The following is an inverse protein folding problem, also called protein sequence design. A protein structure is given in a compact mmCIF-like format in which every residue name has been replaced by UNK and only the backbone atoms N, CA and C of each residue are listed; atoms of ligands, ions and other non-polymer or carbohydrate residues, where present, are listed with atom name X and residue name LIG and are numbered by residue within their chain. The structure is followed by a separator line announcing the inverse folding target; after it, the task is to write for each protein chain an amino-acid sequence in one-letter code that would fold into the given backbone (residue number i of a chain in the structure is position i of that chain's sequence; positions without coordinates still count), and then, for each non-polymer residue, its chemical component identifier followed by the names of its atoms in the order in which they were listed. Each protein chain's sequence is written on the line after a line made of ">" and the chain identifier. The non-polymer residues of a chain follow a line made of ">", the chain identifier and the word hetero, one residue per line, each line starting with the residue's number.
data_IF_992249549960
#
_entry.id   IF_992249549960
#
_cell.length_a   1.000
_cell.length_b   1.000
_cell.length_c   1.000
_cell.angle_alpha   90.00
_cell.angle_beta   90.00
_cell.angle_gamma   90.00
#
_symmetry.space_group_name_H-M   'P 1'
#
loop_
_entity.id
_entity.type
_entity.pdbx_description
1 polymer ?
#
# COMPACT_ATOMS: atom_id res chain seq x y z
N UNK A 1 26.90 4.19 -5.16
CA UNK A 1 26.18 4.72 -6.55
C UNK A 1 24.90 4.07 -6.48
N UNK A 2 24.83 2.55 -6.72
CA UNK A 2 23.55 1.76 -6.89
C UNK A 2 22.22 1.87 -6.15
N UNK A 3 23.07 1.69 -4.71
CA UNK A 3 21.75 2.04 -3.54
C UNK A 3 21.27 3.26 -4.09
N UNK A 4 21.41 4.52 -4.44
CA UNK A 4 20.36 5.31 -4.46
C UNK A 4 19.84 5.93 -5.52
N UNK A 5 19.95 5.01 -6.60
CA UNK A 5 19.28 4.71 -7.78
C UNK A 5 18.29 3.42 -7.60
N UNK A 6 18.86 1.98 -6.37
CA UNK A 6 17.23 1.44 -6.44
C UNK A 6 16.46 2.16 -5.62
N UNK A 7 17.13 3.04 -4.24
CA UNK A 7 16.17 3.96 -3.73
C UNK A 7 14.89 4.59 -4.62
N UNK A 8 15.45 5.35 -5.33
CA UNK A 8 14.80 6.46 -6.40
C UNK A 8 13.65 5.41 -7.11
N UNK A 9 13.91 4.53 -7.80
CA UNK A 9 13.34 3.34 -8.64
C UNK A 9 12.37 3.05 -7.64
N UNK A 10 12.58 2.37 -6.41
CA UNK A 10 11.79 1.82 -5.51
C UNK A 10 10.52 2.73 -5.13
N UNK A 11 11.08 4.41 -4.85
CA UNK A 11 10.26 5.37 -4.40
C UNK A 11 9.44 5.57 -5.61
N UNK A 12 9.26 5.32 -6.98
CA UNK A 12 9.08 6.33 -8.19
C UNK A 12 8.63 4.94 -8.50
N UNK A 13 8.53 3.86 -8.28
CA UNK A 13 7.34 2.50 -8.47
C UNK A 13 5.91 2.26 -7.60
N UNK A 14 6.37 2.89 -5.77
CA UNK A 14 5.75 3.08 -5.32
C UNK A 14 4.17 4.07 -5.39
N UNK A 15 4.98 5.19 -5.81
CA UNK A 15 4.54 6.80 -6.55
C UNK A 15 3.17 6.41 -7.39
N UNK A 16 3.84 5.57 -8.53
CA UNK A 16 3.24 5.03 -9.68
C UNK A 16 2.09 4.35 -9.59
N UNK A 17 2.32 3.13 -8.61
CA UNK A 17 1.35 2.24 -8.04
C UNK A 17 0.00 2.99 -6.98
N UNK A 18 0.59 4.01 -6.37
CA UNK A 18 -0.63 4.72 -5.72
C UNK A 18 -1.26 5.79 -6.13
N UNK A 19 -0.68 6.33 -7.62
CA UNK A 19 -1.90 6.68 -8.53
C UNK A 19 -0.94 6.54 -9.78
N UNK A 20 -1.36 6.15 -10.78
CA UNK A 20 -0.86 5.64 -11.98
C UNK A 20 -1.12 6.45 -13.23
N UNK A 21 -2.27 6.92 -13.09
CA UNK A 21 -2.76 8.26 -14.22
C UNK A 21 -1.93 9.52 -13.86
N UNK A 22 -1.18 9.46 -12.88
CA UNK A 22 -0.67 10.90 -13.04
C UNK A 22 0.47 10.49 -13.87
N UNK A 23 0.97 12.05 -14.71
CA UNK A 23 1.82 11.63 -15.51
C UNK A 23 3.13 12.12 -15.14
N UNK A 24 3.29 13.32 -13.88
CA UNK A 24 4.38 12.94 -12.96
C UNK A 24 5.22 12.08 -12.44
N UNK A 25 4.14 10.84 -11.80
CA UNK A 25 4.61 9.31 -11.74
C UNK A 25 5.17 8.87 -12.59
N UNK A 26 4.51 8.77 -14.18
CA UNK A 26 4.87 7.59 -15.46
C UNK A 26 5.86 8.42 -15.56
N UNK A 27 6.54 9.45 -15.27
CA UNK A 27 7.64 10.05 -16.11
C UNK A 27 8.72 9.94 -14.98
N UNK A 28 8.61 9.82 -13.84
CA UNK A 28 9.64 9.38 -12.76
C UNK A 28 9.69 8.13 -12.60
N UNK A 29 9.16 7.42 -12.77
CA UNK A 29 9.05 5.80 -12.83
C UNK A 29 10.04 5.45 -13.93
N UNK A 30 9.49 6.27 -15.34
CA UNK A 30 10.89 6.14 -16.57
C UNK A 30 12.02 6.37 -16.33
N UNK A 31 12.00 7.38 -15.85
CA UNK A 31 13.37 8.08 -15.74
C UNK A 31 14.42 7.54 -14.77
N UNK A 32 13.27 6.98 -13.35
CA UNK A 32 14.52 5.83 -12.16
C UNK A 32 14.58 4.40 -12.85
N UNK A 33 13.96 4.03 -14.06
CA UNK A 33 14.11 2.93 -14.90
C UNK A 33 15.31 2.87 -15.40
N UNK A 34 14.98 3.62 -16.61
CA UNK A 34 16.55 4.37 -17.37
C UNK A 34 17.70 4.68 -16.99
N UNK A 35 17.10 4.80 -15.47
CA UNK A 35 18.73 5.15 -14.90
C UNK A 35 19.59 4.11 -14.31
N UNK A 36 18.48 2.92 -13.59
CA UNK A 36 19.12 2.01 -13.53
C UNK A 36 19.81 1.07 -15.19
N UNK A 37 19.04 1.23 -15.95
CA UNK A 37 19.40 0.62 -17.55
C UNK A 37 21.44 0.77 -17.62
N UNK A 38 20.77 2.60 -17.90
CA UNK A 38 22.23 3.26 -18.47
C UNK A 38 23.35 2.79 -17.08
N UNK A 39 23.14 3.00 -15.71
CA UNK A 39 23.92 2.53 -14.71
C UNK A 39 24.58 1.25 -15.07
N UNK A 40 24.09 0.34 -14.79
CA UNK A 40 24.46 -1.23 -15.75
C UNK A 40 25.04 -1.17 -16.82
N UNK A 41 24.58 -0.66 -17.69
CA UNK A 41 25.24 -0.71 -18.75
C UNK A 41 26.75 -0.09 -19.01
N UNK A 42 26.79 1.29 -18.40
CA UNK A 42 27.79 1.75 -17.94
C UNK A 42 28.84 1.12 -16.89
N UNK A 43 28.86 0.44 -16.11
CA UNK A 43 29.21 -0.54 -15.33
C UNK A 43 30.21 -1.27 -15.73
N UNK A 44 28.95 -2.25 -16.69
CA UNK A 44 30.08 -3.16 -17.43
C UNK A 44 30.76 -2.75 -19.21
N UNK A 45 30.77 -1.36 -19.26
CA UNK A 45 31.90 -0.86 -20.25
C UNK A 45 30.86 -1.20 -21.58
N UNK A 46 29.27 -1.08 -21.37
CA UNK A 46 28.45 -1.65 -22.16
C UNK A 46 28.70 -2.74 -23.13
N UNK A 47 28.61 -4.03 -22.59
CA UNK A 47 29.36 -5.38 -23.06
C UNK A 47 28.20 -5.77 -23.09
N UNK A 48 28.19 -7.16 -23.72
CA UNK A 48 27.31 -8.14 -24.28
C UNK A 48 25.93 -7.67 -23.11
N UNK A 49 25.06 -8.23 -23.69
CA UNK A 49 23.22 -8.09 -23.02
C UNK A 49 23.33 -8.83 -21.73
N UNK A 50 24.03 -10.16 -21.54
CA UNK A 50 23.88 -11.00 -20.14
C UNK A 50 24.86 -10.28 -19.08
N UNK A 51 25.49 -9.71 -19.22
CA UNK A 51 26.49 -9.05 -18.42
C UNK A 51 25.47 -7.68 -17.40
N UNK A 52 25.27 -6.59 -18.44
CA UNK A 52 24.52 -5.98 -17.62
C UNK A 52 22.88 -5.54 -16.94
N UNK A 53 22.66 -7.02 -17.85
CA UNK A 53 21.18 -7.63 -17.47
C UNK A 53 20.88 -8.30 -16.03
N UNK A 54 22.35 -9.07 -15.69
CA UNK A 54 22.66 -9.68 -14.79
C UNK A 54 22.18 -8.48 -13.45
N UNK A 55 23.18 -7.02 -13.69
CA UNK A 55 23.00 -6.42 -12.69
C UNK A 55 21.87 -5.47 -12.62
N UNK A 56 20.97 -5.36 -13.64
CA UNK A 56 19.68 -4.65 -13.82
C UNK A 56 18.79 -5.70 -12.73
N UNK A 57 18.93 -6.87 -12.95
CA UNK A 57 17.67 -7.97 -12.05
C UNK A 57 18.15 -7.60 -10.52
N UNK A 58 19.64 -7.69 -10.62
CA UNK A 58 19.77 -7.79 -8.48
C UNK A 58 19.58 -6.16 -7.92
N UNK A 59 19.59 -5.45 -9.38
CA UNK A 59 18.97 -3.92 -8.37
C UNK A 59 17.59 -3.98 -8.64
N UNK A 60 16.48 -4.75 -9.90
CA UNK A 60 15.44 -4.65 -9.79
C UNK A 60 15.02 -5.26 -8.47
N UNK A 61 15.51 -6.72 -8.17
CA UNK A 61 14.62 -7.46 -7.07
C UNK A 61 14.96 -7.25 -5.48
N UNK A 62 16.59 -6.18 -5.49
CA UNK A 62 15.88 -5.40 -3.97
C UNK A 62 15.60 -4.41 -3.78
N UNK A 63 15.35 -3.11 -5.02
CA UNK A 63 14.36 -2.36 -5.20
C UNK A 63 12.32 -3.22 -4.85
N UNK A 64 12.08 -4.00 -5.25
CA UNK A 64 10.83 -4.51 -5.04
C UNK A 64 10.44 -5.64 -3.88
N UNK A 65 11.78 -5.41 -3.29
CA UNK A 65 11.79 -6.14 -1.84
C UNK A 65 10.44 -5.89 -1.11
N UNK A 66 9.62 -7.02 -1.04
CA UNK A 66 8.44 -6.85 0.04
C UNK A 66 7.13 -6.09 -0.67
N UNK A 67 7.30 -6.13 -1.72
CA UNK A 67 6.24 -4.90 -2.63
C UNK A 67 5.32 -6.35 -3.00
N UNK A 68 3.92 -6.01 -2.02
CA UNK A 68 2.91 -6.86 -3.16
C UNK A 68 2.10 -6.08 -3.57
N UNK A 69 0.98 -6.34 -4.79
CA UNK A 69 0.45 -5.08 -5.52
C UNK A 69 -1.06 -5.56 -6.03
N UNK A 70 -2.35 -5.45 -5.85
CA UNK A 70 -3.64 -5.50 -6.48
C UNK A 70 -3.40 -6.03 -7.51
N UNK A 71 -4.37 -6.68 -8.25
CA UNK A 71 -4.46 -7.37 -9.39
C UNK A 71 -4.34 -6.58 -10.55
N UNK A 72 -5.20 -5.23 -10.17
CA UNK A 72 -5.37 -4.29 -11.43
C UNK A 72 -4.40 -3.32 -11.18
N UNK A 73 -3.86 -3.33 -10.37
CA UNK A 73 -2.26 -2.17 -10.32
C UNK A 73 -1.42 -3.08 -11.22
N UNK A 74 -0.80 -4.17 -10.89
CA UNK A 74 -0.12 -5.07 -11.81
C UNK A 74 -0.67 -5.59 -12.89
N UNK A 75 -1.66 -4.97 -13.84
CA UNK A 75 -2.40 -5.36 -15.43
C UNK A 75 -2.00 -3.72 -15.63
N UNK A 76 -2.66 -2.79 -14.65
CA UNK A 76 -1.73 -1.33 -14.96
C UNK A 76 -0.13 -1.32 -15.09
N UNK A 77 0.49 -1.63 -14.50
CA UNK A 77 1.73 -1.05 -14.75
C UNK A 77 2.41 -2.71 -16.05
N UNK A 78 1.98 -3.37 -16.24
CA UNK A 78 2.21 -3.98 -17.15
C UNK A 78 1.84 -3.40 -18.41
N UNK A 79 0.56 -2.92 -18.63
CA UNK A 79 0.13 -2.43 -19.65
C UNK A 79 0.86 -0.89 -20.13
N UNK A 80 1.45 -0.03 -18.95
CA UNK A 80 1.82 1.05 -18.98
C UNK A 80 3.58 0.74 -20.10
N UNK A 81 4.42 -0.50 -19.16
CA UNK A 81 5.64 -0.98 -19.48
C UNK A 81 5.48 -1.21 -21.13
N UNK A 82 4.53 -1.88 -21.70
CA UNK A 82 4.24 -2.32 -23.36
C UNK A 82 4.51 -0.51 -23.85
N UNK A 83 3.50 -0.19 -23.34
CA UNK A 83 3.41 1.07 -24.00
C UNK A 83 4.39 1.91 -24.20
N UNK A 84 5.70 1.99 -22.93
CA UNK A 84 6.64 2.18 -23.55
C UNK A 84 8.12 1.57 -24.32
N UNK A 85 7.58 0.47 -24.72
CA UNK A 85 7.86 -0.80 -25.53
C UNK A 85 7.98 -0.50 -27.30
N UNK A 86 6.79 0.21 -27.14
CA UNK A 86 5.90 1.24 -28.46
C UNK A 86 6.71 2.59 -28.93
N UNK A 87 7.17 3.02 -27.69
CA UNK A 87 7.45 4.35 -28.32
C UNK A 87 8.94 4.09 -28.62
N UNK A 88 9.21 5.17 -29.64
CA UNK A 88 10.31 5.01 -30.58
C UNK A 88 11.40 5.89 -30.16
N UNK A 89 11.78 5.51 -28.85
CA UNK A 89 12.81 6.78 -27.81
C UNK A 89 13.31 5.79 -27.11
N UNK A 90 14.66 5.91 -27.60
CA UNK A 90 15.70 4.33 -26.57
C UNK A 90 15.69 4.79 -25.50
N UNK A 91 15.74 5.80 -24.41
CA UNK A 91 14.89 6.41 -23.60
C UNK A 91 13.95 5.41 -22.44
N UNK A 92 12.94 5.31 -23.61
CA UNK A 92 11.99 4.82 -23.41
C UNK A 92 12.10 3.06 -23.37
N UNK A 93 12.47 2.59 -24.66
CA UNK A 93 12.95 1.41 -24.39
C UNK A 93 13.53 0.60 -23.42
N UNK A 94 14.78 1.20 -23.05
CA UNK A 94 15.63 1.09 -22.27
C UNK A 94 15.09 0.83 -20.54
N UNK A 95 13.81 1.59 -20.23
CA UNK A 95 13.21 1.84 -19.35
C UNK A 95 12.17 0.59 -19.34
N UNK A 96 11.25 0.50 -20.47
CA UNK A 96 10.61 -0.84 -20.95
C UNK A 96 11.15 -2.37 -20.63
N UNK A 97 12.47 -2.46 -20.68
CA UNK A 97 13.23 -3.57 -20.24
C UNK A 97 13.35 -4.01 -18.58
N UNK A 98 14.08 -2.42 -17.89
CA UNK A 98 13.86 -2.64 -16.27
C UNK A 98 12.34 -3.09 -16.20
N UNK A 99 11.58 -1.96 -16.47
CA UNK A 99 9.85 -2.29 -15.80
C UNK A 99 9.14 -3.93 -16.60
N UNK A 100 9.73 -4.61 -17.43
CA UNK A 100 9.30 -6.07 -17.79
C UNK A 100 9.88 -6.88 -17.16
N UNK A 101 11.02 -6.77 -16.69
CA UNK A 101 11.74 -7.62 -15.21
C UNK A 101 11.18 -7.13 -14.22
N UNK A 102 10.78 -5.81 -13.84
CA UNK A 102 10.34 -5.78 -12.56
C UNK A 102 8.83 -6.14 -12.63
N UNK A 103 7.87 -6.23 -13.61
CA UNK A 103 6.75 -6.81 -13.49
C UNK A 103 6.88 -8.58 -13.78
N UNK A 104 7.43 -9.10 -14.47
CA UNK A 104 7.28 -10.43 -14.97
C UNK A 104 8.01 -11.69 -14.30
N UNK A 105 9.08 -10.47 -13.34
CA UNK A 105 9.92 -11.98 -12.67
C UNK A 105 9.57 -11.34 -11.33
N UNK A 106 9.55 -10.64 -10.43
CA UNK A 106 9.03 -10.21 -9.39
C UNK A 106 7.87 -9.64 -8.58
N UNK A 107 6.59 -9.16 -9.13
CA UNK A 107 5.42 -8.50 -8.87
C UNK A 107 4.58 -9.44 -9.31
N UNK A 108 4.50 -10.12 -10.61
CA UNK A 108 3.11 -11.20 -11.27
C UNK A 108 3.01 -11.90 -10.40
N UNK A 109 4.15 -12.46 -9.40
CA UNK A 109 3.94 -13.55 -8.50
C UNK A 109 3.99 -13.17 -7.32
N UNK A 110 3.66 -11.88 -6.76
CA UNK A 110 3.01 -11.37 -5.63
C UNK A 110 2.04 -10.21 -5.98
N UNK A 111 0.89 -10.80 -6.73
CA UNK A 111 0.13 -10.14 -6.67
C UNK A 111 -1.43 -11.07 -5.77
N UNK A 112 -1.55 -9.86 -4.56
CA UNK A 112 -2.42 -10.56 -3.37
C UNK A 112 -3.79 -10.92 -4.38
N UNK A 113 -4.61 -11.98 -3.20
CA UNK A 113 -5.78 -12.11 -3.96
C UNK A 113 -6.62 -11.43 -2.20
N UNK A 114 -6.81 -10.05 -2.77
CA UNK A 114 -7.67 -9.20 -1.65
C UNK A 114 -8.92 -10.10 -1.56
N UNK A 115 -9.61 -10.30 -1.89
CA UNK A 115 -10.57 -11.45 -1.22
C UNK A 115 -10.26 -12.56 -0.55
N UNK A 116 -9.23 -13.24 -0.71
CA UNK A 116 -8.61 -13.77 0.24
C UNK A 116 -8.33 -13.67 1.38
N UNK A 117 -7.76 -12.33 1.83
CA UNK A 117 -6.93 -11.57 2.83
C UNK A 117 -8.28 -10.86 3.81
N UNK A 118 -9.24 -10.66 3.01
CA UNK A 118 -10.35 -9.94 3.28
C UNK A 118 -11.32 -11.02 4.00
N UNK A 119 -11.72 -12.52 3.82
CA UNK A 119 -11.76 -13.55 4.21
C UNK A 119 -11.66 -14.18 5.10
N UNK A 120 -10.05 -14.22 5.21
CA UNK A 120 -9.15 -14.57 6.11
C UNK A 120 -9.07 -14.08 7.77
N UNK A 121 -9.64 -12.29 7.15
CA UNK A 121 -9.80 -11.20 8.31
C UNK A 121 -10.96 -11.59 8.92
N UNK A 122 -12.21 -11.58 8.33
CA UNK A 122 -13.72 -11.94 9.03
C UNK A 122 -13.89 -12.82 9.60
N UNK A 123 -12.66 -14.36 8.91
CA UNK A 123 -12.73 -15.49 9.89
C UNK A 123 -11.96 -15.38 11.28
N UNK A 124 -10.90 -14.65 11.34
CA UNK A 124 -10.35 -14.01 12.94
C UNK A 124 -11.75 -13.36 13.21
N UNK A 125 -12.20 -12.66 13.20
CA UNK A 125 -13.82 -11.74 13.87
C UNK A 125 -14.56 -12.67 14.51
N UNK A 126 -14.62 -13.66 13.26
CA UNK A 126 -15.54 -14.63 13.81
C UNK A 126 -15.30 -15.85 15.07
N UNK A 127 -13.84 -16.00 14.78
CA UNK A 127 -13.13 -16.86 15.69
C UNK A 127 -13.24 -15.94 17.16
N UNK A 128 -12.65 -14.91 17.19
CA UNK A 128 -12.93 -14.05 18.51
C UNK A 128 -14.22 -14.01 19.48
N UNK A 129 -15.54 -13.81 18.15
CA UNK A 129 -16.27 -13.60 18.79
C UNK A 129 -16.68 -15.10 19.68
N UNK A 130 -16.62 -16.09 18.64
CA UNK A 130 -17.53 -17.47 19.29
C UNK A 130 -16.59 -17.87 20.46
N UNK A 131 -14.68 -17.32 20.96
CA UNK A 131 -14.15 -17.36 22.39
C UNK A 131 -15.26 -16.13 23.72
N UNK A 132 -15.69 -15.45 23.04
CA UNK A 132 -16.28 -14.60 23.82
C UNK A 132 -17.87 -15.17 24.27
N UNK A 133 -18.67 -16.04 23.08
CA UNK A 133 -19.39 -16.54 23.39
C UNK A 133 -19.62 -17.77 24.54
N UNK A 134 -18.62 -18.48 24.47
CA UNK A 134 -17.89 -19.08 25.94
C UNK A 134 -17.71 -19.04 26.92
N UNK A 135 -17.49 -17.44 26.65
CA UNK A 135 -16.93 -16.56 28.25
C UNK A 135 -18.34 -15.55 28.51
N UNK A 136 -19.60 -16.03 28.01
CA UNK A 136 -20.33 -14.96 27.70
C UNK A 136 -20.83 -14.11 28.18
N UNK A 137 -20.18 -13.45 27.52
CA UNK A 137 -20.08 -11.65 27.09
C UNK A 137 -21.52 -11.33 26.34
N UNK A 138 -21.95 -9.95 26.84
CA UNK A 138 -23.35 -9.61 26.63
C UNK A 138 -23.84 -9.01 25.20
N UNK A 139 -22.15 -8.95 24.40
CA UNK A 139 -22.60 -8.29 23.30
C UNK A 139 -22.23 -9.41 22.02
N UNK A 140 -22.32 -10.39 22.11
CA UNK A 140 -22.22 -11.35 21.61
C UNK A 140 -22.84 -11.58 20.31
N UNK A 141 -24.45 -11.23 20.45
CA UNK A 141 -25.51 -10.74 19.54
C UNK A 141 -25.31 -9.89 18.47
N UNK A 142 -24.96 -8.38 19.41
CA UNK A 142 -24.58 -7.47 18.60
C UNK A 142 -23.27 -7.86 17.33
N UNK A 143 -22.58 -8.00 17.99
CA UNK A 143 -21.27 -8.47 17.23
C UNK A 143 -21.28 -9.51 15.97
N UNK A 144 -22.33 -10.24 16.33
CA UNK A 144 -22.65 -11.34 15.32
C UNK A 144 -23.31 -10.89 14.06
N UNK A 145 -24.05 -10.07 14.75
CA UNK A 145 -25.12 -9.00 13.55
C UNK A 145 -23.96 -8.08 12.79
N UNK A 146 -22.89 -7.72 13.24
CA UNK A 146 -22.00 -6.86 12.86
C UNK A 146 -20.83 -7.51 11.73
N UNK A 147 -20.84 -8.65 11.91
CA UNK A 147 -20.02 -9.76 11.22
C UNK A 147 -20.79 -10.17 9.78
N UNK A 148 -21.39 -10.32 10.42
CA UNK A 148 -22.77 -10.46 8.82
C UNK A 148 -23.20 -9.42 7.76
N UNK A 149 -23.01 -7.76 8.55
CA UNK A 149 -22.93 -6.62 7.67
C UNK A 149 -21.82 -6.79 7.33
N UNK A 150 -20.86 -6.70 7.88
CA UNK A 150 -19.21 -6.62 7.10
C UNK A 150 -19.13 -8.04 5.95
N UNK A 151 -19.63 -9.10 6.42
CA UNK A 151 -19.44 -9.97 5.10
C UNK A 151 -19.81 -10.21 4.15
N UNK A 152 -21.54 -9.70 4.66
CA UNK A 152 -22.56 -9.24 3.27
C UNK A 152 -21.81 -8.35 2.29
N UNK A 153 -21.67 -6.82 3.05
CA UNK A 153 -20.59 -6.08 2.56
C UNK A 153 -19.71 -6.43 1.30
N UNK A 154 -18.84 -6.70 2.10
CA UNK A 154 -17.43 -7.67 1.37
C UNK A 154 -17.76 -8.60 0.37
N UNK A 155 -18.51 -9.39 0.42
CA UNK A 155 -18.93 -10.04 -0.78
C UNK A 155 -19.11 -9.88 -1.49
N UNK A 156 -20.20 -8.67 -1.46
CA UNK A 156 -20.95 -7.77 -2.72
C UNK A 156 -19.70 -6.71 -3.42
N UNK A 157 -18.99 -6.01 -2.95
CA UNK A 157 -17.81 -5.60 -3.02
C UNK A 157 -16.85 -6.88 -3.73
N UNK A 158 -16.56 -7.65 -3.65
CA UNK A 158 -15.45 -8.70 -4.16
C UNK A 158 -16.22 -9.06 -5.74
N UNK A 159 -17.73 -9.28 -5.98
CA UNK A 159 -18.08 -9.34 -6.92
C UNK A 159 -18.11 -8.74 -8.26
N UNK A 160 -17.57 -7.29 -7.97
CA UNK A 160 -17.27 -6.29 -9.15
C UNK A 160 -16.01 -6.92 -9.80
N UNK A 161 -16.07 -6.28 -11.06
CA UNK A 161 -14.72 -6.19 -11.66
C UNK A 161 -13.67 -5.23 -11.06
N UNK A 162 -12.26 -5.78 -11.16
CA UNK A 162 -11.34 -5.16 -11.04
C UNK A 162 -11.15 -3.56 -10.78
N UNK A 163 -11.59 -2.88 -11.66
CA UNK A 163 -11.83 -1.33 -12.26
C UNK A 163 -12.75 -0.72 -11.75
N UNK A 164 -14.54 -1.93 -11.10
CA UNK A 164 -15.28 -1.38 -10.41
C UNK A 164 -14.74 -1.42 -8.93
N UNK A 165 -14.25 -2.06 -8.54
CA UNK A 165 -13.74 -2.00 -7.09
C UNK A 165 -12.87 -0.64 -6.79
N UNK A 166 -11.91 -0.28 -7.28
CA UNK A 166 -11.66 0.61 -7.56
C UNK A 166 -12.08 2.27 -7.75
N UNK A 167 -13.04 2.15 -8.05
CA UNK A 167 -14.23 3.48 -8.61
C UNK A 167 -15.06 3.08 -7.16
N UNK A 168 -15.52 2.17 -6.55
CA UNK A 168 -16.28 2.22 -5.50
C UNK A 168 -15.73 2.17 -4.48
N UNK A 169 -14.62 2.05 -4.31
CA UNK A 169 -13.90 1.68 -3.31
C UNK A 169 -13.92 2.69 -1.87
N UNK A 170 -14.33 3.98 -1.97
CA UNK A 170 -14.12 5.11 -1.09
C UNK A 170 -15.53 4.71 -0.59
N UNK A 171 -16.38 4.44 -0.67
CA UNK A 171 -18.15 3.87 -1.16
C UNK A 171 -18.10 2.81 0.04
N UNK A 172 -17.48 1.87 -0.36
CA UNK A 172 -17.51 0.82 0.86
C UNK A 172 -16.52 0.84 2.24
N UNK A 173 -15.82 1.97 1.80
CA UNK A 173 -15.03 2.47 3.22
C UNK A 173 -16.24 3.20 4.18
N UNK A 174 -16.84 4.13 3.83
CA UNK A 174 -17.85 4.74 4.44
C UNK A 174 -18.75 3.81 4.55
N UNK A 175 -19.49 2.69 4.62
CA UNK A 175 -20.18 1.61 4.94
C UNK A 175 -19.86 0.71 5.80
N UNK A 176 -18.53 0.27 5.62
CA UNK A 176 -17.63 0.11 6.60
C UNK A 176 -17.42 0.10 7.61
N UNK A 177 -17.43 1.81 7.86
CA UNK A 177 -16.94 2.62 9.12
C UNK A 177 -18.23 2.82 9.39
N UNK A 178 -19.59 3.50 8.94
CA UNK A 178 -20.79 3.08 9.47
C UNK A 178 -21.34 2.13 10.17
N UNK A 179 -21.06 0.62 9.86
CA UNK A 179 -21.02 -0.90 10.47
C UNK A 179 -20.86 -0.86 11.84
N UNK A 180 -19.11 0.03 11.56
CA UNK A 180 -18.21 0.20 12.44
C UNK A 180 -18.63 0.88 13.58
N UNK A 181 -19.16 1.72 13.20
CA UNK A 181 -19.60 2.88 14.53
C UNK A 181 -21.35 1.99 15.08
N UNK A 182 -22.48 1.88 14.49
CA UNK A 182 -23.16 1.54 14.72
C UNK A 182 -23.18 -0.07 15.79
N UNK A 183 -21.73 -0.28 15.88
CA UNK A 183 -21.98 -1.64 16.57
C UNK A 183 -20.91 -0.99 17.38
N UNK A 184 -19.88 -0.13 18.06
CA UNK A 184 -19.18 0.32 18.38
C UNK A 184 -18.91 -0.32 19.39
N UNK A 185 -20.01 0.17 20.80
CA UNK A 185 -20.00 -0.76 22.35
C UNK A 185 -19.83 -1.92 21.78
N UNK A 186 -20.22 -2.77 21.08
CA UNK A 186 -19.99 -3.88 21.35
C UNK A 186 -17.96 -4.36 20.48
N UNK A 187 -17.71 -3.68 19.61
CA UNK A 187 -17.04 -4.05 18.88
C UNK A 187 -15.09 -3.06 20.24
N UNK A 188 -15.64 -2.32 20.88
CA UNK A 188 -14.60 -1.72 22.09
C UNK A 188 -14.88 -2.36 23.51
N UNK A 189 -15.68 -3.09 23.63
CA UNK A 189 -15.96 -4.02 25.02
C UNK A 189 -14.91 -4.99 25.00
N UNK A 190 -14.02 -5.55 24.33
CA UNK A 190 -13.14 -6.54 24.48
C UNK A 190 -11.87 -5.86 23.39
N UNK A 191 -10.72 -6.05 23.79
CA UNK A 191 -9.41 -5.70 23.42
C UNK A 191 -9.13 -6.89 21.98
N UNK A 192 -9.45 -7.65 22.12
CA UNK A 192 -9.67 -8.73 20.96
C UNK A 192 -10.30 -8.48 19.73
N UNK A 193 -11.63 -8.03 20.17
CA UNK A 193 -12.57 -7.85 19.22
C UNK A 193 -11.99 -6.61 18.62
N UNK A 194 -12.01 -5.42 19.28
CA UNK A 194 -11.21 -4.19 18.75
C UNK A 194 -10.01 -4.54 17.79
N UNK A 195 -9.07 -5.09 18.42
CA UNK A 195 -8.03 -5.81 17.50
C UNK A 195 -8.33 -6.48 16.01
N UNK A 196 -9.06 -7.24 16.19
CA UNK A 196 -9.82 -7.99 15.17
C UNK A 196 -10.46 -7.21 13.98
N UNK A 197 -11.52 -6.07 14.53
CA UNK A 197 -12.44 -5.38 13.91
C UNK A 197 -11.43 -4.08 12.64
N UNK A 198 -10.57 -3.12 13.83
CA UNK A 198 -9.39 -2.47 13.16
C UNK A 198 -8.52 -3.47 12.19
N UNK A 199 -8.00 -4.60 12.64
CA UNK A 199 -7.18 -5.06 11.54
C UNK A 199 -7.71 -5.40 10.02
N UNK A 200 -9.56 -5.92 9.96
CA UNK A 200 -9.85 -6.22 9.11
C UNK A 200 -10.09 -4.61 8.21
N UNK A 201 -10.71 -3.47 9.03
CA UNK A 201 -10.55 -2.08 8.33
C UNK A 201 -9.21 -1.78 7.49
N UNK A 202 -8.23 -1.93 8.21
CA UNK A 202 -6.77 -1.41 7.70
C UNK A 202 -6.50 -2.18 6.74
N UNK A 203 -7.01 -3.97 6.68
CA UNK A 203 -6.58 -4.21 5.54
C UNK A 203 -7.36 -3.51 4.07
N UNK A 204 -8.84 -3.50 4.38
CA UNK A 204 -9.62 -2.87 3.29
C UNK A 204 -9.09 -1.69 3.00
N UNK A 205 -9.10 -0.82 3.61
CA UNK A 205 -8.80 0.36 3.38
C UNK A 205 -7.08 0.27 2.55
N UNK A 206 -6.68 -0.61 2.91
CA UNK A 206 -5.22 -0.37 2.43
C UNK A 206 -5.11 -1.40 1.03
N UNK A 207 -6.05 -1.72 0.41
CA UNK A 207 -6.31 -2.59 -0.46
C UNK A 207 -5.78 -2.34 -1.57
N UNK A 208 -6.00 -1.34 -2.22
CA UNK A 208 -5.14 -0.50 -3.54
C UNK A 208 -4.02 0.13 -3.06
N UNK A 209 -3.71 0.40 -1.97
CA UNK A 209 -2.02 0.83 -1.39
C UNK A 209 -1.35 -0.47 -1.58
N UNK A 210 0.00 0.27 -2.07
CA UNK A 210 0.93 -0.59 -2.39
C UNK A 210 1.26 -1.37 -0.52
N UNK A 211 1.34 -2.95 -0.86
CA UNK A 211 1.22 -3.23 0.29
C UNK A 211 2.78 -3.58 0.33
N UNK A 212 3.36 -2.80 1.15
CA UNK A 212 4.86 -2.97 1.05
C UNK A 212 5.55 -1.58 1.96
N UNK A 213 4.85 -1.08 2.61
CA UNK A 213 4.81 -0.26 4.03
C UNK A 213 4.48 -1.55 4.63
N UNK A 214 5.53 -2.10 5.55
CA UNK A 214 5.21 -2.72 6.97
C UNK A 214 4.43 -2.46 7.45
N UNK A 215 2.98 -3.84 7.27
CA UNK A 215 2.56 -3.76 8.36
C UNK A 215 3.43 -3.72 9.84
N UNK A 216 4.59 -3.34 10.02
CA UNK A 216 5.42 -3.63 11.19
C UNK A 216 5.35 -1.99 11.63
N UNK A 217 4.89 -1.08 10.45
CA UNK A 217 5.09 0.40 10.94
C UNK A 217 4.00 0.94 11.03
N UNK A 218 2.67 0.21 10.37
CA UNK A 218 1.10 0.25 10.74
C UNK A 218 1.36 -0.62 11.98
N UNK A 219 1.73 -1.28 12.44
CA UNK A 219 1.91 -1.56 14.05
C UNK A 219 3.08 -0.80 14.46
N UNK A 220 3.97 -0.66 14.33
CA UNK A 220 4.55 0.74 14.87
C UNK A 220 3.73 1.83 15.37
N UNK A 221 2.80 2.57 14.39
CA UNK A 221 2.00 3.25 15.11
C UNK A 221 0.40 3.11 15.71
N UNK A 222 0.64 1.14 15.82
CA UNK A 222 -0.49 0.86 17.34
C UNK A 222 0.62 0.61 18.04
N UNK A 223 1.55 0.40 17.97
CA UNK A 223 2.58 0.34 19.06
C UNK A 223 2.48 1.98 19.95
N UNK A 224 2.77 3.03 19.11
CA UNK A 224 3.24 4.37 19.52
C UNK A 224 1.61 4.77 20.32
N UNK A 225 0.55 3.77 20.10
CA UNK A 225 -1.07 4.51 20.31
C UNK A 225 -0.82 3.22 21.74
N UNK A 226 -0.15 2.69 21.81
CA UNK A 226 -0.33 2.16 22.74
C UNK A 226 0.54 2.03 24.39
N UNK A 227 1.78 2.73 24.03
CA UNK A 227 3.07 3.50 24.94
C UNK A 227 2.44 4.79 25.82
N UNK A 228 1.62 5.52 24.48
CA UNK A 228 1.15 6.56 26.05
C UNK A 228 -0.10 6.28 26.64
N UNK A 229 -0.44 5.26 26.50
CA UNK A 229 -1.54 4.59 27.20
C UNK A 229 -1.62 3.99 28.46
N UNK A 230 -0.36 4.03 28.61
CA UNK A 230 0.15 3.07 29.89
C UNK A 230 0.42 3.27 31.34
N UNK A 231 0.41 4.81 31.67
CA UNK A 231 -0.06 5.38 33.02
C UNK A 231 -1.47 6.15 33.07
N UNK A 232 -1.99 5.25 33.88
CA UNK A 232 -3.34 5.37 34.10
C UNK A 232 -4.39 5.39 33.55
N UNK A 233 -5.88 4.67 33.96
CA UNK A 233 -6.83 4.18 33.02
C UNK A 233 -7.87 5.49 33.17
N UNK A 234 -7.69 6.51 31.90
CA UNK A 234 -8.99 7.46 32.33
C UNK A 234 -9.22 7.65 30.70
N UNK A 235 -11.11 7.50 31.07
CA UNK A 235 -11.63 7.79 29.51
C UNK A 235 -11.07 8.77 28.64
N UNK A 236 -10.34 8.28 27.42
CA UNK A 236 -10.06 9.51 26.94
C UNK A 236 -9.69 9.10 24.90
N UNK A 237 -10.92 8.30 25.21
CA UNK A 237 -11.43 8.68 23.47
C UNK A 237 -12.60 8.97 22.74
N UNK A 238 -13.51 9.32 23.74
CA UNK A 238 -14.55 9.90 23.55
C UNK A 238 -14.62 10.83 22.52
N UNK A 239 -13.85 11.28 21.97
CA UNK A 239 -13.07 12.60 20.96
C UNK A 239 -12.29 11.79 19.48
N UNK A 240 -12.27 10.80 19.52
CA UNK A 240 -11.63 10.29 18.42
C UNK A 240 -12.11 10.88 17.09
N UNK A 241 -11.11 11.70 16.45
CA UNK A 241 -11.19 12.15 14.77
C UNK A 241 -10.09 11.44 13.94
N UNK A 242 -10.69 10.99 12.84
CA UNK A 242 -10.03 10.45 12.20
C UNK A 242 -8.91 11.57 11.28
N UNK A 243 -7.45 11.92 11.52
CA UNK A 243 -6.39 12.97 11.28
C UNK A 243 -6.46 12.76 9.50
N UNK A 244 -7.49 13.73 8.67
CA UNK A 244 -6.68 14.22 7.56
C UNK A 244 -5.56 14.51 7.99
N UNK A 245 -4.80 13.53 6.97
CA UNK A 245 -3.42 14.11 6.68
C UNK A 245 -3.57 14.98 6.05
N UNK A 246 -4.22 16.35 5.68
CA UNK A 246 -3.03 17.42 5.10
C UNK A 246 -1.37 17.14 5.24
N UNK A 247 -0.82 16.48 4.13
CA UNK A 247 1.07 15.92 4.05
C UNK A 247 0.85 17.46 4.04
N UNK A 248 1.67 18.22 5.47
CA UNK A 248 2.36 19.16 4.63
C UNK A 248 3.59 19.08 3.88
N UNK A 249 3.18 19.25 2.55
CA UNK A 249 4.49 19.67 1.59
C UNK A 249 5.11 20.71 2.75
N UNK A 250 6.51 20.48 3.23
CA UNK A 250 7.45 21.45 3.45
C UNK A 250 7.94 21.56 2.62
N UNK A 251 7.22 22.09 1.73
CA UNK A 251 8.16 23.06 0.24
C UNK A 251 8.36 24.58 1.30
N UNK A 252 9.52 24.83 1.83
CA UNK A 252 10.39 26.18 1.87
C UNK A 252 10.97 25.81 2.95
N UNK A 253 12.34 26.06 2.41
CA UNK A 253 13.64 26.65 3.22
C UNK A 253 15.32 26.31 2.74
N UNK A 254 15.48 26.25 2.04
CA UNK A 254 17.03 26.90 1.37
C UNK A 254 17.32 27.93 0.10
N UNK A 255 16.58 28.91 0.03
CA UNK A 255 16.47 29.84 -0.65
C UNK A 255 16.72 31.15 -0.30
N UNK A 256 17.67 31.48 0.92
CA UNK A 256 17.97 32.73 1.03
C UNK A 256 19.46 32.79 1.82
N UNK A 257 20.58 32.68 0.74
CA UNK A 257 21.89 33.40 1.07
C UNK A 257 22.65 33.52 -0.15
N UNK A 258 22.18 34.54 -0.98
CA UNK A 258 22.49 35.30 -1.97
C UNK A 258 21.78 36.62 -1.74
N UNK A 259 22.58 37.67 -1.63
CA UNK A 259 22.88 39.04 -1.49
C UNK A 259 22.24 39.49 -0.42
N UNK A 260 23.55 39.90 0.46
CA UNK A 260 23.62 41.68 0.66
C UNK A 260 25.24 41.48 1.13
N UNK A 261 25.98 42.62 0.32
CA UNK A 261 27.39 42.55 0.80
C UNK A 261 28.17 43.35 0.34
N UNK A 262 27.45 44.59 -0.43
CA UNK A 262 28.50 45.49 -0.98
C UNK A 262 28.70 46.62 0.52
N UNK A 263 30.41 46.27 0.17
CA UNK A 263 31.33 47.63 0.35
C UNK A 263 32.78 47.19 -0.71
#
# INVERSE_FOLDING_TARGET
>A
MSKKLIQNFRTALIHYLKNPYDEKNKKNLTESAFAIYDYAAKLNNSMEPDKYMTSIDEMVKVAVRGIKVHPFLAEVLDSFSRELGMLDQKHKAYAFHVLTITYNWYLRERVIDPEQLARKKLATIKKTIQQLKVANNPYVEELEAALTQLTTLVKQYFKLTPEKQLHEHSALEERLNFICAEHRAAITSDVRVKFAFYSFLSLIFSIFDVLGFSLAAECKKTNSFFQEASLTPQNTLSDFRIPFIKVKDNFEDEEQLLIFGIS
#
